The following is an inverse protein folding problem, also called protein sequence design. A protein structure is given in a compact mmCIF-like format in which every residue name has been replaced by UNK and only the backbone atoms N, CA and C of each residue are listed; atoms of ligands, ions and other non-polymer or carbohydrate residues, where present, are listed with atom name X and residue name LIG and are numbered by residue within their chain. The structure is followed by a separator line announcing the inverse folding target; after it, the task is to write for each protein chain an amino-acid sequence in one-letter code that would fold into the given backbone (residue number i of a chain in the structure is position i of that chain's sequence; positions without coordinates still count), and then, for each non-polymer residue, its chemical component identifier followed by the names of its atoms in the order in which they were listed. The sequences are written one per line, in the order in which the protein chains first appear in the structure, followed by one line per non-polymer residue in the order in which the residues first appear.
data_IF_735706183318
#
_entry.id   IF_735706183318
#
_cell.length_a   1.000
_cell.length_b   1.000
_cell.length_c   1.000
_cell.angle_alpha   90.00
_cell.angle_beta   90.00
_cell.angle_gamma   90.00
#
_symmetry.space_group_name_H-M   'P 1'
#
loop_
_entity.id
_entity.type
_entity.pdbx_description
1 polymer ?
#
# COMPACT_ATOMS: atom_id res chain seq x y z
N UNK A 1 -11.94 -5.43 6.83
CA UNK A 1 -11.88 -3.72 6.30
C UNK A 1 -11.42 -2.76 7.08
N UNK A 2 -10.24 -1.95 6.90
CA UNK A 2 -9.92 -0.50 7.20
C UNK A 2 -10.13 0.61 6.16
N UNK A 3 -10.91 0.46 5.22
CA UNK A 3 -11.35 1.18 4.37
C UNK A 3 -11.83 2.72 5.07
N UNK A 4 -10.92 4.27 5.17
CA UNK A 4 -11.12 5.15 5.96
C UNK A 4 -10.76 4.96 7.22
N UNK A 5 -9.78 4.55 7.88
CA UNK A 5 -9.12 4.23 8.63
C UNK A 5 -7.70 3.93 8.97
N UNK A 6 -7.41 4.19 7.39
CA UNK A 6 -5.55 4.15 7.69
C UNK A 6 -5.22 5.59 7.11
N UNK A 7 -4.37 6.09 7.64
CA UNK A 7 -3.97 7.86 7.71
C UNK A 7 -2.83 7.51 7.62
N UNK A 8 -2.18 8.59 6.19
CA UNK A 8 -0.84 8.57 5.53
C UNK A 8 0.10 9.62 6.49
N UNK A 9 1.01 9.24 7.01
CA UNK A 9 2.19 9.64 7.30
C UNK A 9 2.75 11.36 6.86
N UNK A 10 4.21 11.30 6.79
CA UNK A 10 4.84 12.06 5.86
C UNK A 10 5.55 11.05 5.04
N UNK A 11 5.26 11.24 3.29
CA UNK A 11 5.57 11.03 2.41
C UNK A 11 6.04 12.24 1.13
N UNK A 12 7.31 12.05 0.61
CA UNK A 12 6.83 12.55 -1.04
C UNK A 12 6.46 11.79 -2.19
N UNK A 13 5.20 11.32 -1.39
CA UNK A 13 4.46 10.56 -2.73
C UNK A 13 3.16 11.11 -3.20
N UNK A 14 3.22 11.47 -4.66
CA UNK A 14 2.22 12.05 -5.12
C UNK A 14 0.79 11.60 -4.22
N UNK A 15 -0.20 12.60 -4.36
CA UNK A 15 -1.46 12.09 -3.87
C UNK A 15 -2.13 10.93 -4.07
N UNK A 16 -2.10 10.40 -5.58
CA UNK A 16 -2.76 9.74 -6.59
C UNK A 16 -2.15 7.81 -5.93
N UNK A 17 -0.77 8.43 -6.11
CA UNK A 17 0.39 7.14 -5.99
C UNK A 17 -0.23 6.89 -4.28
N UNK A 18 -0.25 7.80 -3.14
CA UNK A 18 -0.92 7.86 -1.24
C UNK A 18 -1.82 6.67 -1.71
N UNK A 19 -3.14 7.03 -2.42
CA UNK A 19 -4.11 6.47 -2.32
C UNK A 19 -4.18 5.46 -3.07
N UNK A 20 -3.37 4.86 -3.86
CA UNK A 20 -3.03 3.56 -4.48
C UNK A 20 -2.13 2.63 -3.69
N UNK A 21 -1.40 3.33 -2.73
CA UNK A 21 -0.98 2.78 -1.82
C UNK A 21 -2.40 2.29 -0.37
N UNK A 22 -2.62 3.33 -0.18
CA UNK A 22 -3.56 2.80 1.12
C UNK A 22 -4.26 1.81 0.49
N UNK A 23 -4.65 1.94 -0.75
CA UNK A 23 -5.76 0.53 -1.39
C UNK A 23 -5.62 -0.81 -1.20
N UNK A 24 -3.91 -0.56 -1.85
CA UNK A 24 -3.05 -2.31 -1.47
C UNK A 24 -2.69 -2.39 -0.14
N UNK A 25 -2.80 -1.27 0.68
CA UNK A 25 -2.47 -1.49 1.92
C UNK A 25 -3.52 -2.32 2.57
N UNK A 26 -4.37 -1.92 2.55
CA UNK A 26 -6.11 -2.85 2.42
C UNK A 26 -6.24 -3.76 2.18
N UNK A 27 -5.97 -3.84 0.60
CA UNK A 27 -6.24 -5.57 0.22
C UNK A 27 -4.72 -6.05 0.60
N UNK A 28 -3.65 -5.88 0.90
CA UNK A 28 -2.44 -6.96 1.38
C UNK A 28 -3.02 -7.37 2.79
N UNK A 29 -4.24 -6.48 3.83
CA UNK A 29 -4.44 -6.95 4.89
C UNK A 29 -5.81 -8.30 5.03
N UNK A 30 -6.21 -8.18 3.67
CA UNK A 30 -7.61 -9.16 3.28
C UNK A 30 -6.88 -10.25 2.90
N UNK A 31 -5.25 -10.12 2.52
CA UNK A 31 -4.95 -11.29 2.01
C UNK A 31 -3.71 -12.07 3.04
N UNK A 32 -3.11 -11.21 3.91
CA UNK A 32 -2.39 -11.76 4.67
C UNK A 32 -2.77 -11.54 6.60
N UNK A 33 -2.27 -12.39 7.50
CA UNK A 33 -2.33 -11.73 8.52
C UNK A 33 -1.07 -10.68 8.59
N UNK A 34 -2.19 -9.39 9.76
CA UNK A 34 -1.27 -8.34 10.60
C UNK A 34 0.32 -8.55 10.81
N UNK A 35 0.68 -10.28 11.19
CA UNK A 35 1.65 -10.61 11.81
C UNK A 35 2.58 -10.59 10.33
N UNK A 36 2.19 -11.23 9.23
CA UNK A 36 2.67 -10.88 8.06
C UNK A 36 3.35 -9.76 7.19
N UNK A 37 4.01 -9.20 8.34
CA UNK A 37 4.22 -7.42 8.15
C UNK A 37 5.27 -7.34 6.42
N UNK A 38 6.57 -8.84 6.44
CA UNK A 38 7.70 -9.22 5.33
C UNK A 38 6.42 -8.91 3.91
N UNK A 39 5.63 -9.98 3.91
CA UNK A 39 4.87 -10.25 2.97
C UNK A 39 3.80 -9.24 2.35
N UNK A 40 3.27 -8.48 3.34
CA UNK A 40 2.50 -7.19 3.24
C UNK A 40 3.17 -6.10 2.47
N UNK A 41 4.74 -5.88 3.13
CA UNK A 41 5.45 -4.79 2.96
C UNK A 41 5.98 -5.02 1.01
N UNK A 42 6.32 -6.59 0.92
CA UNK A 42 6.93 -6.87 -0.27
C UNK A 42 5.18 -6.95 -1.78
N UNK A 43 4.46 -7.08 -1.01
CA UNK A 43 3.09 -7.29 -2.09
C UNK A 43 3.36 -6.05 -2.52
N UNK A 44 2.98 -4.72 -1.23
CA UNK A 44 2.60 -3.13 -1.54
C UNK A 44 3.98 -2.78 -2.63
N UNK A 45 5.18 -2.95 -1.94
CA UNK A 45 6.37 -2.58 -2.73
C UNK A 45 6.27 -3.04 -4.40
N UNK A 46 6.23 -4.38 -4.40
CA UNK A 46 6.11 -4.91 -6.01
C UNK A 46 4.97 -4.02 -6.93
N UNK A 47 3.96 -3.68 -6.21
CA UNK A 47 2.83 -3.14 -7.18
C UNK A 47 3.60 -1.43 -7.45
N UNK A 48 3.89 -0.72 -6.39
CA UNK A 48 4.38 0.36 -6.32
C UNK A 48 5.29 0.41 -7.29
N UNK A 49 6.25 -0.15 -7.12
CA UNK A 49 7.34 -0.38 -7.91
C UNK A 49 7.02 -0.12 -9.57
N UNK A 50 6.04 -1.22 -9.86
CA UNK A 50 5.61 -1.32 -10.98
C UNK A 50 5.08 0.24 -11.82
N UNK A 51 4.16 0.52 -10.88
CA UNK A 51 3.73 1.84 -11.28
C UNK A 51 4.10 2.81 -11.91
N UNK A 52 4.95 3.16 -11.04
CA UNK A 52 6.72 4.16 -10.92
C UNK A 52 7.24 4.23 -12.56
N UNK A 53 7.74 3.10 -12.63
CA UNK A 53 8.21 2.39 -14.19
C UNK A 53 7.65 2.86 -15.45
N UNK A 54 5.99 3.35 -15.12
CA UNK A 54 5.00 3.83 -16.55
C UNK A 54 4.74 5.11 -16.56
N UNK A 55 5.51 6.36 -15.75
CA UNK A 55 5.60 7.17 -15.45
C UNK A 55 6.86 7.87 -15.81
#
# INVERSE_FOLDING_TARGET
MLEGKAVVGETDMLQTMQKDALHLASKALDIFEASESTDIARFIKKVISKRQKLL
#
